data_IF_394344456123
#
_entry.id   IF_394344456123
#
_cell.length_a   1.000
_cell.length_b   1.000
_cell.length_c   1.000
_cell.angle_alpha   90.00
_cell.angle_beta   90.00
_cell.angle_gamma   90.00
#
_symmetry.space_group_name_H-M   'P 1'
#
loop_
_entity.id
_entity.type
_entity.pdbx_description
1 polymer ?
#
# COMPACT_ATOMS: atom_id res chain seq x y z
N UNK A 1 -20.06 33.99 10.40
CA UNK A 1 -20.97 34.99 10.83
C UNK A 1 -22.54 34.20 10.87
N UNK A 2 -22.93 33.21 10.18
CA UNK A 2 -24.19 32.84 9.94
C UNK A 2 -24.61 31.85 10.68
N UNK A 3 -23.65 30.88 10.80
CA UNK A 3 -23.95 29.61 11.88
C UNK A 3 -23.99 30.12 13.54
N UNK A 4 -23.45 30.96 13.70
CA UNK A 4 -23.63 31.46 15.40
C UNK A 4 -25.24 31.64 15.51
N UNK A 5 -26.17 32.74 14.68
CA UNK A 5 -27.61 32.70 15.10
C UNK A 5 -28.41 32.08 14.61
N UNK A 6 -28.14 30.43 14.61
CA UNK A 6 -28.90 29.53 14.45
C UNK A 6 -29.07 28.85 15.64
N UNK A 7 -27.92 29.16 16.61
CA UNK A 7 -28.05 28.60 17.57
C UNK A 7 -28.39 28.91 18.99
N UNK A 8 -29.11 30.24 18.88
CA UNK A 8 -29.13 31.03 20.05
C UNK A 8 -30.81 31.54 19.43
N UNK A 9 -31.26 30.70 18.88
CA UNK A 9 -33.15 32.29 18.35
C UNK A 9 -34.37 30.91 18.65
N UNK A 10 -34.35 30.59 20.50
CA UNK A 10 -35.52 30.01 20.64
C UNK A 10 -35.88 30.42 22.08
N UNK A 11 -36.88 31.43 22.54
CA UNK A 11 -37.13 32.14 23.34
C UNK A 11 -38.06 31.48 24.83
N UNK A 12 -37.20 31.72 26.01
CA UNK A 12 -37.70 31.00 26.90
C UNK A 12 -37.92 29.43 27.53
N UNK A 13 -36.71 29.27 28.23
CA UNK A 13 -36.66 28.47 30.05
C UNK A 13 -35.17 28.96 30.24
N UNK A 14 -35.26 30.07 30.47
CA UNK A 14 -34.53 30.93 31.68
C UNK A 14 -34.30 30.27 32.46
N UNK A 15 -32.98 29.40 33.02
CA UNK A 15 -32.30 29.99 34.86
C UNK A 15 -32.37 27.99 35.11
N UNK A 16 -31.36 27.67 34.31
CA UNK A 16 -29.97 26.66 35.31
C UNK A 16 -29.66 25.50 33.60
N UNK A 17 -29.02 26.25 33.13
CA UNK A 17 -27.79 25.16 32.53
C UNK A 17 -26.69 26.69 31.60
N UNK A 18 -26.53 27.49 31.58
CA UNK A 18 -25.90 28.32 30.80
C UNK A 18 -24.65 28.80 32.00
N UNK A 19 -23.79 27.41 32.00
CA UNK A 19 -22.26 27.66 31.84
C UNK A 19 -21.95 27.33 30.32
N UNK A 20 -21.59 29.01 30.00
CA UNK A 20 -20.86 29.12 28.85
C UNK A 20 -19.74 28.12 28.77
N UNK A 21 -19.81 27.33 27.95
CA UNK A 21 -18.94 26.72 27.85
C UNK A 21 -18.00 27.25 27.19
N UNK A 22 -16.92 27.72 27.31
CA UNK A 22 -15.23 28.41 26.57
C UNK A 22 -15.25 27.77 25.72
N UNK A 23 -14.64 28.36 24.35
CA UNK A 23 -14.04 27.79 23.50
C UNK A 23 -13.58 26.61 23.62
N UNK A 24 -12.41 26.91 24.24
CA UNK A 24 -11.51 25.68 24.56
C UNK A 24 -12.27 24.18 25.26
N UNK A 25 -13.17 24.40 26.43
CA UNK A 25 -13.73 23.68 27.05
C UNK A 25 -14.90 22.80 25.71
N UNK A 26 -14.73 23.70 24.51
CA UNK A 26 -15.92 22.93 22.90
C UNK A 26 -15.06 22.43 22.53
N UNK A 27 -13.95 22.95 21.85
CA UNK A 27 -13.16 22.01 21.31
C UNK A 27 -12.59 21.16 22.43
N UNK A 28 -12.25 20.97 23.42
CA UNK A 28 -11.72 19.60 24.25
C UNK A 28 -12.80 18.65 24.07
N UNK A 29 -13.70 19.22 23.96
CA UNK A 29 -15.05 18.36 24.20
C UNK A 29 -14.99 17.12 22.89
N UNK A 30 -15.33 18.82 21.41
CA UNK A 30 -14.82 17.99 19.90
C UNK A 30 -13.72 17.03 19.79
N UNK A 31 -12.68 17.06 20.57
CA UNK A 31 -11.42 16.70 20.14
C UNK A 31 -12.11 14.98 20.98
N UNK A 32 -11.99 14.75 22.32
CA UNK A 32 -12.99 13.50 22.83
C UNK A 32 -14.07 13.05 22.35
N UNK A 33 -14.86 13.40 21.61
CA UNK A 33 -15.83 12.76 20.58
C UNK A 33 -14.77 12.10 18.93
N UNK A 34 -14.43 12.72 18.92
CA UNK A 34 -13.74 12.56 17.31
C UNK A 34 -12.56 11.48 17.83
N UNK A 35 -11.82 11.32 18.95
CA UNK A 35 -11.47 10.13 19.45
C UNK A 35 -12.17 8.93 19.80
N UNK A 36 -13.20 8.91 20.64
CA UNK A 36 -13.78 7.89 20.48
C UNK A 36 -14.36 7.82 19.28
N UNK A 37 -14.74 8.57 18.43
CA UNK A 37 -15.20 7.98 17.43
C UNK A 37 -14.23 7.46 16.20
N UNK A 38 -12.83 8.15 16.20
CA UNK A 38 -11.66 7.18 15.71
C UNK A 38 -11.86 5.72 16.06
N UNK A 39 -11.81 5.64 17.78
CA UNK A 39 -11.45 3.91 18.30
C UNK A 39 -12.58 3.14 18.16
N UNK A 40 -13.88 3.49 17.08
CA UNK A 40 -14.74 2.90 17.05
C UNK A 40 -14.62 3.03 16.19
N UNK A 41 -14.18 3.04 14.74
CA UNK A 41 -13.92 3.42 13.17
C UNK A 41 -14.96 3.57 12.50
N UNK A 42 -15.45 4.99 13.23
CA UNK A 42 -16.69 5.40 13.12
C UNK A 42 -15.82 6.77 12.42
N UNK A 43 -15.16 6.90 10.90
CA UNK A 43 -14.35 7.87 10.37
C UNK A 43 -15.24 9.04 9.65
N UNK A 44 -16.77 8.76 9.70
CA UNK A 44 -17.05 9.65 9.23
C UNK A 44 -17.92 10.85 9.81
N UNK A 45 -17.81 10.73 11.45
CA UNK A 45 -18.31 11.04 12.20
C UNK A 45 -16.88 12.00 12.97
N UNK A 46 -16.02 11.10 13.25
CA UNK A 46 -14.54 11.60 13.66
C UNK A 46 -14.28 12.94 12.67
N UNK A 47 -14.55 12.84 11.30
CA UNK A 47 -14.57 13.82 10.23
C UNK A 47 -15.35 14.81 10.32
N UNK A 48 -16.63 15.06 10.93
CA UNK A 48 -17.15 15.91 11.63
C UNK A 48 -17.04 16.92 12.29
N UNK A 49 -16.66 16.09 13.86
CA UNK A 49 -15.62 16.53 14.95
C UNK A 49 -14.56 17.43 14.89
N UNK A 50 -13.67 16.53 13.86
CA UNK A 50 -12.27 17.74 14.01
C UNK A 50 -12.67 18.99 13.02
N UNK A 51 -13.33 18.92 12.04
CA UNK A 51 -13.85 19.96 11.56
C UNK A 51 -14.47 21.06 12.21
N UNK A 52 -15.38 20.72 13.11
CA UNK A 52 -16.02 21.74 13.82
C UNK A 52 -14.67 22.13 14.76
N UNK A 53 -13.81 20.91 15.52
CA UNK A 53 -12.92 21.71 16.19
C UNK A 53 -12.05 22.97 15.52
N UNK A 54 -11.59 22.33 14.05
CA UNK A 54 -10.53 23.28 13.21
C UNK A 54 -11.20 24.52 12.65
N UNK A 55 -12.53 24.82 12.82
CA UNK A 55 -13.22 26.08 12.53
C UNK A 55 -12.85 26.85 14.36
N UNK A 56 -13.34 26.45 15.59
CA UNK A 56 -12.76 27.24 16.56
C UNK A 56 -11.35 27.30 16.96
N UNK A 57 -10.61 26.44 16.34
CA UNK A 57 -9.08 26.64 16.72
C UNK A 57 -8.12 25.98 15.48
N UNK A 58 -7.54 26.95 15.26
CA UNK A 58 -6.59 26.03 13.51
C UNK A 58 -5.49 25.59 14.49
N UNK A 59 -5.28 24.28 14.56
CA UNK A 59 -4.56 23.76 14.61
C UNK A 59 -3.19 22.72 13.94
N UNK A 60 -2.24 22.63 13.60
CA UNK A 60 -1.70 21.47 12.80
C UNK A 60 -1.94 20.03 13.25
N UNK A 61 -1.85 19.71 14.69
CA UNK A 61 -2.32 18.70 15.18
C UNK A 61 -3.90 18.22 14.86
N UNK A 62 -4.63 19.15 14.93
CA UNK A 62 -5.90 18.97 14.48
C UNK A 62 -6.08 18.29 13.37
N UNK A 63 -5.38 19.13 12.39
CA UNK A 63 -5.36 18.95 11.12
C UNK A 63 -4.85 17.69 10.42
N UNK A 64 -3.67 16.96 11.33
CA UNK A 64 -3.09 15.71 11.23
C UNK A 64 -4.41 14.80 11.71
N UNK A 65 -4.76 14.83 12.44
CA UNK A 65 -6.00 13.76 13.02
C UNK A 65 -6.89 14.19 12.23
N UNK A 66 -7.29 15.01 11.03
CA UNK A 66 -8.40 15.19 10.59
C UNK A 66 -7.92 14.61 8.91
N UNK A 67 -6.56 14.62 8.65
CA UNK A 67 -5.78 13.96 7.90
C UNK A 67 -6.10 12.37 7.72
N UNK A 68 -5.79 12.26 8.90
CA UNK A 68 -5.76 10.76 9.69
C UNK A 68 -7.47 9.99 9.06
N UNK A 69 -8.14 10.82 9.87
CA UNK A 69 -9.70 10.57 9.82
C UNK A 69 -10.24 10.68 8.50
N UNK A 70 -9.68 11.25 7.44
CA UNK A 70 -9.68 11.65 6.05
C UNK A 70 -8.91 9.93 5.05
N UNK A 71 -7.70 9.51 5.58
CA UNK A 71 -7.44 8.74 4.75
C UNK A 71 -7.94 7.13 5.48
N UNK A 72 -8.36 7.07 6.69
CA UNK A 72 -9.39 5.92 7.24
C UNK A 72 -10.76 6.07 6.17
N UNK A 73 -11.03 6.79 6.08
CA UNK A 73 -12.34 6.75 5.30
C UNK A 73 -12.43 6.89 4.22
N UNK A 74 -11.15 6.45 3.19
CA UNK A 74 -10.90 6.35 2.16
C UNK A 74 -11.10 7.70 0.68
N UNK A 75 -11.13 8.82 2.01
CA UNK A 75 -11.18 10.19 1.20
C UNK A 75 -9.57 11.00 0.86
N UNK A 76 -9.11 10.59 -0.04
CA UNK A 76 -7.79 10.69 -0.25
C UNK A 76 -7.81 11.88 -1.07
N UNK A 77 -8.43 12.68 -1.98
CA UNK A 77 -8.17 14.29 -2.43
C UNK A 77 -8.45 15.06 -1.01
N UNK A 78 -9.03 14.51 0.09
CA UNK A 78 -9.41 15.89 1.07
C UNK A 78 -8.31 15.21 2.16
N UNK A 79 -7.27 13.99 2.53
CA UNK A 79 -6.39 13.48 2.99
C UNK A 79 -5.60 14.62 2.53
N UNK A 80 -4.84 14.64 0.96
CA UNK A 80 -4.34 15.05 0.45
C UNK A 80 -3.81 16.53 0.23
N UNK A 81 -5.06 17.17 0.61
CA UNK A 81 -5.08 18.45 0.60
C UNK A 81 -4.88 19.16 1.91
N UNK A 82 -5.40 18.41 2.90
CA UNK A 82 -4.63 18.55 4.47
C UNK A 82 -3.07 18.39 4.73
N UNK A 83 -2.35 17.61 4.33
CA UNK A 83 -1.27 16.80 4.59
C UNK A 83 -0.82 18.16 3.89
N UNK A 84 -1.11 18.46 2.64
CA UNK A 84 -0.46 19.80 2.18
C UNK A 84 -0.19 21.01 2.68
N UNK A 85 -1.30 21.51 3.32
CA UNK A 85 -1.40 22.79 4.82
C UNK A 85 -0.64 22.34 5.62
N UNK A 86 -0.45 21.38 6.28
CA UNK A 86 0.56 20.88 7.31
C UNK A 86 2.09 21.27 6.29
N UNK A 87 2.54 21.21 5.41
CA UNK A 87 3.85 20.65 4.54
C UNK A 87 3.98 22.46 4.32
N UNK A 88 3.33 23.63 4.46
CA UNK A 88 3.43 24.55 4.30
C UNK A 88 3.54 25.35 5.73
N UNK A 89 3.56 24.55 6.62
CA UNK A 89 3.98 25.05 7.86
C UNK A 89 5.21 24.15 8.44
N UNK A 90 5.06 22.75 8.10
CA UNK A 90 6.28 21.93 7.88
C UNK A 90 6.75 21.30 7.25
N UNK A 91 8.19 22.32 6.92
CA UNK A 91 8.61 21.95 4.95
C UNK A 91 9.70 20.73 5.49
N UNK A 92 10.26 20.77 6.33
CA UNK A 92 11.36 19.99 6.61
C UNK A 92 11.32 18.87 7.42
N UNK A 93 9.92 18.18 7.61
CA UNK A 93 9.58 17.23 8.04
C UNK A 93 9.48 16.04 6.70
N UNK A 94 10.42 14.65 6.73
CA UNK A 94 10.88 13.60 5.87
C UNK A 94 9.45 12.82 6.42
N UNK A 95 9.20 12.46 7.35
CA UNK A 95 7.78 11.47 7.49
C UNK A 95 6.33 12.07 7.09
N UNK A 96 6.17 13.96 7.05
CA UNK A 96 4.92 13.94 6.31
C UNK A 96 5.42 14.25 4.77
N UNK A 97 6.41 14.43 3.87
CA UNK A 97 7.01 14.28 2.65
C UNK A 97 5.97 12.89 2.48
N UNK A 98 6.82 11.17 3.06
CA UNK A 98 6.34 10.18 2.80
C UNK A 98 5.35 9.80 2.90
N UNK A 99 4.17 10.08 3.74
CA UNK A 99 3.05 9.88 4.06
C UNK A 99 1.88 11.03 2.80
N UNK A 100 2.99 12.01 2.47
CA UNK A 100 1.87 12.51 1.07
C UNK A 100 2.26 11.89 -0.08
N UNK A 101 3.72 10.98 -0.19
CA UNK A 101 4.09 10.28 -1.21
C UNK A 101 2.85 9.20 -1.00
N UNK A 102 2.59 8.58 -0.46
CA UNK A 102 1.63 7.36 -0.23
C UNK A 102 0.37 7.87 -0.01
N UNK A 103 0.08 8.32 0.08
CA UNK A 103 -1.44 9.22 -0.07
C UNK A 103 -1.51 9.32 -1.67
N UNK A 104 -0.91 10.01 -2.18
CA UNK A 104 -0.91 10.31 -3.67
C UNK A 104 -0.90 9.07 -4.37
N UNK A 105 0.49 8.09 -4.00
CA UNK A 105 -0.17 6.87 -4.90
C UNK A 105 -1.38 6.12 -4.56
N UNK A 106 -1.85 6.08 -3.52
CA UNK A 106 -3.12 5.78 -3.61
C UNK A 106 -4.33 6.31 -4.59
N UNK A 107 -3.86 7.62 -5.17
CA UNK A 107 -4.54 8.46 -5.95
C UNK A 107 -3.78 8.27 -7.52
N UNK A 108 -3.33 7.34 -7.75
CA UNK A 108 -2.26 7.29 -8.64
C UNK A 108 -1.89 8.18 -9.52
N UNK A 109 -1.58 9.61 -8.97
CA UNK A 109 -0.42 10.58 -9.24
C UNK A 109 0.32 10.55 -9.09
N UNK A 110 0.75 9.52 -9.32
CA UNK A 110 2.93 9.69 -9.72
C UNK A 110 3.79 10.35 -9.56
N UNK A 111 3.34 11.56 -10.38
CA UNK A 111 3.90 13.28 -10.68
C UNK A 111 4.17 13.74 -8.74
N UNK A 112 2.76 13.64 -8.01
CA UNK A 112 2.94 14.03 -6.73
C UNK A 112 3.47 13.11 -5.68
N UNK A 113 3.98 11.73 -6.01
CA UNK A 113 5.00 10.47 -5.50
C UNK A 113 6.09 11.09 -5.63
N UNK A 114 5.81 11.43 -6.59
CA UNK A 114 7.93 11.86 -7.26
C UNK A 114 8.54 12.83 -6.73
N UNK A 115 7.54 13.74 -6.77
CA UNK A 115 7.53 15.51 -6.12
C UNK A 115 7.89 15.36 -4.42
N UNK A 116 7.08 14.49 -3.91
CA UNK A 116 6.71 14.00 -2.47
C UNK A 116 8.05 13.86 -1.74
N UNK A 117 8.19 12.01 -2.82
CA UNK A 117 9.71 11.70 -2.44
C UNK A 117 11.01 12.16 -2.76
N UNK A 118 11.29 13.31 -3.71
CA UNK A 118 12.47 14.21 -3.95
C UNK A 118 12.58 14.80 -2.44
N UNK A 119 11.35 15.42 -2.03
CA UNK A 119 11.66 16.52 -0.86
C UNK A 119 11.75 15.51 0.42
N UNK A 120 11.41 14.23 0.50
CA UNK A 120 11.69 13.30 1.17
C UNK A 120 13.22 13.12 1.66
N UNK A 121 13.64 12.78 0.49
CA UNK A 121 14.61 12.12 0.10
C UNK A 121 15.97 13.25 0.17
N UNK A 122 15.80 14.88 0.74
CA UNK A 122 16.62 15.50 0.74
C UNK A 122 16.51 15.75 2.45
N UNK A 123 15.83 15.38 3.28
CA UNK A 123 15.63 15.73 4.53
C UNK A 123 16.01 14.37 4.75
N UNK A 124 15.90 13.21 4.62
CA UNK A 124 16.34 11.87 5.04
C UNK A 124 16.42 10.93 3.94
N UNK A 125 17.73 10.72 3.88
CA UNK A 125 18.33 9.90 2.75
C UNK A 125 18.71 8.56 2.99
N UNK A 126 18.57 7.79 4.27
CA UNK A 126 18.74 6.58 5.22
C UNK A 126 17.41 5.87 5.16
N UNK A 127 15.87 6.27 5.02
CA UNK A 127 14.72 5.83 4.73
C UNK A 127 14.48 4.89 3.55
N UNK A 128 14.66 3.43 3.24
CA UNK A 128 14.69 2.52 2.25
C UNK A 128 13.12 2.80 1.59
N UNK A 129 12.38 3.46 2.31
CA UNK A 129 10.99 3.64 2.06
C UNK A 129 10.64 4.22 1.17
N UNK A 130 11.55 5.18 0.99
CA UNK A 130 11.28 6.79 0.28
C UNK A 130 11.84 6.53 -1.42
N UNK A 131 13.02 6.16 -1.33
CA UNK A 131 13.47 5.17 -2.36
C UNK A 131 12.88 4.59 -3.05
N UNK A 132 12.28 3.13 -2.34
CA UNK A 132 11.09 2.37 -2.94
C UNK A 132 10.40 2.88 -3.45
N UNK A 133 9.21 3.79 -2.87
CA UNK A 133 7.87 4.32 -3.92
C UNK A 133 8.40 5.11 -4.44
N UNK A 134 9.57 5.79 -4.43
CA UNK A 134 9.83 6.53 -5.98
C UNK A 134 10.50 5.98 -7.16
N UNK A 135 11.06 4.72 -7.05
CA UNK A 135 11.41 3.88 -7.84
C UNK A 135 9.97 3.95 -8.86
N UNK A 136 9.21 3.01 -7.66
CA UNK A 136 7.61 3.17 -8.48
C UNK A 136 6.60 3.53 -9.15
N UNK A 137 6.82 4.84 -8.64
CA UNK A 137 6.56 6.29 -9.10
C UNK A 137 7.11 6.29 -10.83
N UNK A 138 8.45 6.14 -10.48
CA UNK A 138 9.44 6.05 -11.85
C UNK A 138 8.63 5.21 -13.22
N UNK A 139 8.55 4.20 -12.16
CA UNK A 139 7.95 2.77 -13.37
C UNK A 139 6.70 2.85 -13.72
N UNK A 140 5.70 3.50 -12.90
CA UNK A 140 4.62 3.52 -13.78
C UNK A 140 4.45 5.07 -14.94
N UNK A 141 5.15 6.13 -14.61
CA UNK A 141 5.86 6.74 -15.44
C UNK A 141 6.30 6.41 -16.35
N UNK A 142 7.17 5.46 -16.74
CA UNK A 142 8.09 4.68 -17.85
C UNK A 142 9.55 4.88 -17.37
N UNK A 143 9.31 5.44 -17.05
CA UNK A 143 11.13 6.19 -16.59
C UNK A 143 11.95 5.02 -15.85
N UNK A 144 12.16 3.76 -16.73
CA UNK A 144 13.10 2.62 -16.10
C UNK A 144 13.89 2.97 -15.93
N UNK A 145 14.58 4.11 -16.50
CA UNK A 145 16.19 3.64 -15.55
C UNK A 145 16.28 4.63 -14.25
N UNK A 146 15.59 5.63 -14.33
CA UNK A 146 15.32 6.07 -12.48
C UNK A 146 14.69 5.01 -11.77
N UNK A 147 13.35 4.53 -12.55
CA UNK A 147 13.17 3.34 -11.46
C UNK A 147 14.35 2.21 -10.97
N UNK A 148 14.65 1.61 -11.87
CA UNK A 148 16.34 0.52 -11.55
C UNK A 148 17.18 1.26 -10.58
N UNK A 149 17.78 2.89 -11.20
CA UNK A 149 18.41 3.18 -10.04
C UNK A 149 18.42 3.23 -8.35
N UNK A 150 17.20 3.63 -8.24
CA UNK A 150 16.53 4.08 -6.62
C UNK A 150 15.87 2.47 -6.11
N UNK A 151 15.96 1.56 -7.04
CA UNK A 151 15.76 -0.03 -6.44
C UNK A 151 17.36 -0.04 -5.87
N UNK A 152 17.99 0.07 -6.78
CA UNK A 152 19.56 -0.41 -6.62
C UNK A 152 19.78 0.35 -5.36
N UNK A 153 19.45 1.63 -4.88
CA UNK A 153 19.57 2.10 -3.44
C UNK A 153 19.06 1.90 -2.73
N UNK A 154 17.79 1.41 -2.88
CA UNK A 154 17.33 0.28 -1.65
C UNK A 154 17.76 -0.61 -1.08
N UNK A 155 18.86 -1.66 -1.89
CA UNK A 155 19.58 -2.80 -1.26
C UNK A 155 20.89 -2.18 -0.38
N UNK A 156 21.46 -0.96 -1.11
CA UNK A 156 22.85 0.25 -0.35
C UNK A 156 22.58 0.18 1.06
N UNK A 157 20.91 1.06 0.88
CA UNK A 157 20.42 1.18 2.52
C UNK A 157 20.38 -0.01 3.27
N UNK A 158 19.37 -0.59 3.00
CA UNK A 158 18.91 -1.99 3.44
C UNK A 158 19.45 -3.07 2.58
N UNK A 159 20.43 -3.96 2.75
CA UNK A 159 20.16 -5.33 2.06
C UNK A 159 19.55 -6.05 2.44
N UNK A 160 19.13 -6.20 3.69
CA UNK A 160 17.91 -7.78 3.77
C UNK A 160 16.58 -7.16 3.67
N UNK A 161 16.53 -6.22 3.30
CA UNK A 161 15.39 -5.72 2.79
C UNK A 161 15.13 -6.42 1.31
N UNK A 162 14.44 -7.95 0.96
CA UNK A 162 14.75 -8.36 -0.04
C UNK A 162 13.26 -7.44 -1.30
N UNK A 163 12.26 -6.99 -0.62
CA UNK A 163 11.18 -6.14 -1.46
C UNK A 163 11.44 -5.64 -2.62
N UNK A 164 12.93 -4.84 -2.43
CA UNK A 164 13.41 -4.04 -3.51
C UNK A 164 13.45 -4.46 -4.51
N UNK A 165 14.65 -5.81 -4.38
CA UNK A 165 15.50 -6.74 -4.72
C UNK A 165 14.52 -7.80 -5.84
N UNK A 166 13.39 -8.24 -5.12
CA UNK A 166 12.13 -8.45 -5.90
C UNK A 166 11.98 -7.64 -6.95
N UNK A 167 11.58 -6.34 -6.52
CA UNK A 167 10.24 -5.37 -7.22
C UNK A 167 11.31 -5.02 -8.46
N UNK A 168 12.72 -4.84 -8.67
CA UNK A 168 13.79 -4.93 -9.21
C UNK A 168 13.77 -6.08 -10.50
N UNK A 169 13.81 -6.98 -9.91
CA UNK A 169 13.65 -8.28 -10.81
C UNK A 169 12.43 -8.58 -11.33
N UNK A 170 11.61 -8.08 -11.17
CA UNK A 170 10.17 -8.29 -11.67
C UNK A 170 10.55 -7.00 -12.63
N UNK A 171 10.71 -5.72 -12.89
CA UNK A 171 10.99 -4.53 -13.88
C UNK A 171 12.09 -5.17 -14.59
N UNK A 172 13.15 -5.91 -14.28
CA UNK A 172 14.19 -6.58 -15.59
C UNK A 172 13.26 -7.49 -16.48
N UNK A 173 12.69 -8.30 -15.56
CA UNK A 173 11.85 -9.27 -16.59
C UNK A 173 10.73 -8.58 -17.22
N UNK A 174 10.25 -7.40 -17.35
CA UNK A 174 9.25 -7.27 -18.35
C UNK A 174 9.87 -6.25 -19.15
N UNK A 175 11.00 -5.58 -18.87
CA UNK A 175 11.98 -5.02 -19.91
C UNK A 175 12.87 -6.49 -20.62
N UNK A 176 12.50 -7.52 -20.04
CA UNK A 176 13.34 -8.58 -20.91
C UNK A 176 15.06 -8.87 -20.58
N UNK A 177 15.17 -8.06 -19.94
CA UNK A 177 16.71 -8.59 -19.10
C UNK A 177 16.74 -9.49 -18.23
N UNK A 178 16.57 -10.63 -19.47
CA UNK A 178 16.42 -12.18 -18.28
C UNK A 178 18.20 -12.12 -17.93
N UNK A 179 19.17 -11.86 -17.98
CA UNK A 179 20.55 -12.10 -17.80
C UNK A 179 20.60 -11.75 -16.19
N UNK A 180 19.99 -10.37 -16.33
CA UNK A 180 20.29 -9.38 -15.15
C UNK A 180 19.37 -9.58 -14.14
N UNK A 181 17.98 -10.66 -14.38
CA UNK A 181 17.03 -11.11 -13.90
C UNK A 181 17.90 -12.33 -12.58
N UNK A 182 18.45 -13.28 -13.41
CA UNK A 182 19.45 -14.01 -12.90
C UNK A 182 20.15 -13.35 -11.59
N UNK A 183 21.27 -12.48 -12.12
CA UNK A 183 21.85 -12.39 -10.98
C UNK A 183 21.15 -11.20 -9.77
N UNK A 184 19.96 -10.10 -10.16
CA UNK A 184 19.47 -10.13 -9.02
C UNK A 184 18.35 -11.02 -8.40
N UNK A 185 17.97 -12.23 -8.39
CA UNK A 185 17.58 -12.92 -7.86
C UNK A 185 18.69 -13.60 -6.91
N UNK A 186 19.60 -14.00 -7.02
CA UNK A 186 20.87 -14.29 -6.10
C UNK A 186 21.11 -13.61 -5.31
N UNK A 187 20.72 -12.01 -5.19
CA UNK A 187 20.49 -11.29 -4.25
C UNK A 187 19.96 -11.27 -3.06
N UNK A 188 18.73 -12.30 -3.36
CA UNK A 188 17.46 -12.89 -2.81
C UNK A 188 18.46 -13.32 -1.32
N UNK A 189 17.95 -13.29 0.12
CA UNK A 189 18.13 -14.27 1.08
C UNK A 189 18.07 -15.44 0.82
N UNK A 190 18.48 -16.72 0.89
CA UNK A 190 18.09 -18.02 0.59
C UNK A 190 16.92 -18.62 1.45
N UNK A 191 16.86 -18.09 2.73
CA UNK A 191 15.30 -17.75 3.16
C UNK A 191 14.19 -17.19 2.48
N UNK A 192 14.33 -16.19 2.14
CA UNK A 192 13.08 -16.04 1.03
C UNK A 192 12.92 -16.35 -0.24
N UNK A 193 14.26 -17.12 -1.05
CA UNK A 193 14.16 -17.81 -2.07
C UNK A 193 13.38 -18.49 -2.41
N UNK A 194 12.46 -18.98 -1.76
CA UNK A 194 11.37 -20.02 -1.62
C UNK A 194 9.91 -19.32 -1.19
N UNK A 195 9.49 -18.03 -1.21
CA UNK A 195 9.18 -17.07 -0.82
C UNK A 195 7.67 -17.12 -2.38
N UNK A 196 6.78 -17.65 -2.34
CA UNK A 196 6.03 -17.27 -3.59
C UNK A 196 6.10 -16.84 -4.43
N UNK A 197 6.66 -15.49 -4.15
CA UNK A 197 6.66 -14.49 -5.19
C UNK A 197 7.74 -14.75 -5.90
N UNK A 198 8.98 -15.35 -5.18
CA UNK A 198 9.94 -15.48 -5.84
C UNK A 198 10.56 -16.41 -6.70
N UNK A 199 9.83 -17.86 -6.51
CA UNK A 199 9.56 -19.28 -6.86
C UNK A 199 8.69 -18.82 -8.24
N UNK A 200 8.07 -18.03 -8.02
CA UNK A 200 6.75 -17.41 -9.34
C UNK A 200 7.35 -16.91 -10.40
N UNK A 201 8.36 -16.08 -9.97
CA UNK A 201 8.87 -15.24 -10.91
C UNK A 201 10.24 -16.44 -11.48
N UNK A 202 11.12 -16.94 -10.87
CA UNK A 202 11.65 -17.97 -11.38
C UNK A 202 11.30 -18.66 -12.79
N UNK A 203 9.72 -19.38 -11.83
CA UNK A 203 9.43 -20.24 -12.71
C UNK A 203 8.93 -19.58 -14.05
N UNK A 204 8.71 -18.44 -14.14
CA UNK A 204 8.03 -17.62 -15.25
C UNK A 204 9.22 -17.27 -15.94
N UNK A 205 10.48 -17.24 -15.34
CA UNK A 205 11.41 -16.93 -16.19
C UNK A 205 12.23 -17.83 -16.86
N UNK A 206 12.32 -18.66 -16.30
CA UNK A 206 12.40 -20.33 -17.03
C UNK A 206 11.25 -20.40 -18.26
N UNK A 207 10.04 -20.35 -18.18
CA UNK A 207 9.16 -20.15 -19.30
C UNK A 207 9.78 -18.90 -20.63
N UNK A 208 10.42 -17.82 -20.22
CA UNK A 208 10.49 -16.98 -21.00
C UNK A 208 11.81 -17.43 -21.61
N UNK A 209 12.66 -18.31 -20.97
CA UNK A 209 14.01 -18.46 -21.77
C UNK A 209 13.57 -19.66 -22.98
N UNK A 210 12.23 -20.70 -22.25
CA UNK A 210 12.15 -21.89 -22.78
C UNK A 210 12.46 -22.95 -22.19
N UNK A 211 13.15 -23.12 -21.50
CA UNK A 211 13.27 -24.58 -20.30
C UNK A 211 12.12 -24.44 -19.70
N UNK A 212 11.67 -25.02 -20.46
CA UNK A 212 9.91 -26.03 -20.36
C UNK A 212 10.51 -27.22 -18.81
N UNK A 213 11.55 -27.76 -18.51
CA UNK A 213 11.91 -28.71 -17.85
C UNK A 213 11.94 -27.92 -15.97
N UNK A 214 13.30 -26.75 -16.67
CA UNK A 214 13.30 -26.43 -15.19
C UNK A 214 12.06 -25.40 -14.97
N UNK A 215 11.19 -24.71 -15.58
CA UNK A 215 9.72 -24.15 -15.03
C UNK A 215 8.85 -25.17 -14.78
N UNK A 216 8.96 -26.61 -15.21
CA UNK A 216 8.03 -27.64 -14.99
C UNK A 216 8.53 -27.90 -13.04
N UNK A 217 9.55 -27.93 -12.99
CA UNK A 217 10.00 -28.24 -11.51
C UNK A 217 9.70 -27.08 -11.14
N UNK A 218 10.21 -25.91 -11.05
CA UNK A 218 9.73 -24.70 -10.04
C UNK A 218 8.65 -24.43 -10.06
N UNK A 219 7.56 -24.45 -11.10
CA UNK A 219 6.48 -24.77 -10.36
C UNK A 219 5.57 -26.14 -9.49
N UNK A 220 6.17 -27.59 -9.78
CA UNK A 220 6.14 -28.31 -9.20
C UNK A 220 6.27 -27.96 -7.66
N UNK A 221 7.86 -27.30 -7.07
CA UNK A 221 8.09 -27.14 -6.08
C UNK A 221 6.86 -25.87 -5.21
N UNK A 222 6.54 -24.84 -6.35
CA UNK A 222 6.03 -24.05 -5.82
C UNK A 222 4.37 -24.80 -5.43
N UNK A 223 3.84 -25.35 -5.92
CA UNK A 223 2.46 -25.83 -6.12
C UNK A 223 2.40 -26.73 -4.55
N UNK A 224 3.62 -27.12 -4.98
CA UNK A 224 4.10 -28.21 -3.04
C UNK A 224 3.71 -27.53 -1.98
N UNK A 225 4.42 -26.12 -2.68
CA UNK A 225 4.77 -25.42 -0.68
C UNK A 225 3.27 -24.21 -0.68
N UNK A 226 2.87 -23.95 -1.61
CA UNK A 226 1.58 -22.86 -2.02
C UNK A 226 0.37 -23.84 -3.07
N UNK A 227 0.09 -24.68 -3.07
CA UNK A 227 -1.28 -25.49 -3.42
C UNK A 227 -2.66 -24.88 -3.59
N UNK A 228 -2.82 -23.86 -3.03
CA UNK A 228 -3.92 -23.08 -3.27
C UNK A 228 -3.59 -21.79 -3.96
N UNK A 229 -2.51 -21.99 -4.88
CA UNK A 229 -2.04 -21.05 -5.51
C UNK A 229 -2.95 -20.87 -7.02
N UNK A 230 -3.70 -20.66 -7.66
CA UNK A 230 -4.85 -20.93 -8.24
C UNK A 230 -4.29 -20.49 -10.13
N UNK A 231 -3.56 -19.41 -9.75
CA UNK A 231 -2.55 -18.93 -11.09
C UNK A 231 -1.33 -20.19 -11.70
N UNK A 232 -0.73 -20.98 -11.04
CA UNK A 232 0.55 -21.88 -11.21
C UNK A 232 -0.08 -22.89 -11.72
N UNK A 233 -1.00 -23.41 -11.24
CA UNK A 233 -1.48 -24.83 -11.54
C UNK A 233 -1.70 -24.18 -13.22
N UNK A 234 -2.65 -23.25 -13.68
CA UNK A 234 -2.74 -23.00 -15.24
C UNK A 234 -1.89 -22.93 -15.23
N UNK A 235 -0.61 -22.16 -15.35
CA UNK A 235 0.79 -21.72 -15.82
C UNK A 235 1.39 -22.74 -15.82
N UNK A 236 1.51 -24.62 -15.09
CA UNK A 236 1.76 -24.85 -15.08
C UNK A 236 1.02 -26.19 -16.32
N UNK A 237 -0.33 -26.42 -16.15
CA UNK A 237 -0.97 -26.74 -17.41
C UNK A 237 -0.56 -26.22 -18.56
N UNK A 238 -0.24 -24.85 -18.75
CA UNK A 238 -0.29 -24.04 -20.34
C UNK A 238 1.47 -25.32 -20.74
N UNK A 239 2.23 -24.96 -19.70
CA UNK A 239 3.63 -25.56 -20.03
C UNK A 239 3.20 -27.65 -20.28
N UNK A 240 2.97 -28.33 -19.33
CA UNK A 240 2.11 -29.61 -20.18
C UNK A 240 1.67 -29.66 -21.58
N UNK A 241 0.63 -28.81 -21.61
CA UNK A 241 0.86 -28.73 -23.43
C UNK A 241 1.48 -28.54 -24.37
N UNK A 242 2.68 -27.84 -23.97
CA UNK A 242 3.57 -27.51 -24.77
C UNK A 242 4.65 -28.84 -24.94
N UNK A 243 4.21 -29.40 -23.58
CA UNK A 243 5.24 -31.10 -23.39
C UNK A 243 4.55 -32.01 -24.01
N UNK A 244 3.45 -31.82 -24.41
CA UNK A 244 2.44 -33.05 -25.05
C UNK A 244 2.16 -33.49 -24.01
N UNK A 245 1.87 -33.42 -22.35
CA UNK A 245 1.63 -34.31 -21.30
C UNK A 245 0.19 -34.03 -21.32
N UNK A 246 -1.01 -34.13 -21.95
CA UNK A 246 -2.46 -34.20 -21.89
C UNK A 246 -3.31 -34.58 -20.68
N UNK A 247 -2.33 -35.69 -19.92
CA UNK A 247 -3.06 -36.55 -18.58
C UNK A 247 -3.03 -35.33 -17.32
N UNK A 248 -1.80 -34.86 -17.20
CA UNK A 248 -1.28 -33.75 -16.40
C UNK A 248 -1.79 -32.40 -16.41
N UNK A 249 -2.05 -32.04 -17.90
CA UNK A 249 -2.94 -30.56 -18.01
C UNK A 249 -4.29 -30.68 -17.84
N UNK A 250 -5.04 -31.88 -18.02
CA UNK A 250 -6.86 -32.50 -17.88
C UNK A 250 -5.83 -32.18 -15.94
N UNK A 251 -5.22 -32.90 -15.42
CA UNK A 251 -5.15 -32.98 -13.44
C UNK A 251 -4.72 -31.30 -13.23
N UNK A 252 -4.13 -30.69 -13.94
CA UNK A 252 -3.85 -29.39 -13.43
C UNK A 252 -4.98 -28.01 -13.53
N UNK A 253 -5.77 -28.48 -14.89
CA UNK A 253 -7.52 -27.46 -14.95
C UNK A 253 -7.92 -27.69 -13.89
N UNK A 254 -8.34 -29.23 -13.82
CA UNK A 254 -9.29 -29.26 -12.67
C UNK A 254 -8.89 -29.05 -11.37
N UNK A 255 -7.72 -28.79 -10.93
CA UNK A 255 -7.23 -28.53 -9.27
C UNK A 255 -7.21 -26.86 -9.57
N UNK A 256 -7.07 -25.99 -11.14
CA UNK A 256 -7.29 -24.47 -10.94
C UNK A 256 -8.88 -24.30 -10.90
N UNK A 257 -9.33 -25.06 -10.92
CA UNK A 257 -11.18 -25.18 -10.87
C UNK A 257 -11.44 -25.23 -9.25
N UNK A 258 -10.77 -25.91 -8.69
CA UNK A 258 -10.93 -26.24 -7.07
C UNK A 258 -10.27 -25.14 -6.38
N UNK A 259 -9.39 -24.76 -6.72
CA UNK A 259 -9.10 -23.41 -5.89
C UNK A 259 -10.02 -22.65 -5.93
N UNK A 260 -10.79 -21.93 -7.87
CA UNK A 260 -11.60 -20.75 -7.90
C UNK A 260 -12.80 -20.78 -7.21
N UNK A 261 -13.25 -22.58 -7.10
CA UNK A 261 -14.53 -22.79 -5.89
C UNK A 261 -13.81 -22.13 -4.76
N UNK A 262 -13.19 -22.74 -3.90
CA UNK A 262 -12.25 -22.19 -2.64
C UNK A 262 -12.78 -21.33 -2.57
N UNK A 263 -11.57 -20.28 -3.43
CA UNK A 263 -12.04 -18.86 -3.58
C UNK A 263 -13.30 -17.87 -3.45
N UNK A 264 -14.33 -18.48 -4.65
CA UNK A 264 -15.73 -18.21 -4.51
C UNK A 264 -16.56 -18.48 -3.28
N UNK A 265 -16.23 -19.48 -2.51
CA UNK A 265 -17.26 -20.42 -1.05
C UNK A 265 -16.56 -19.54 0.22
N UNK A 266 -15.09 -18.71 0.34
CA UNK A 266 -14.55 -17.90 1.78
C UNK A 266 -14.87 -16.06 1.21
N UNK A 267 -16.03 -16.00 0.36
CA UNK A 267 -16.44 -14.52 -0.03
C UNK A 267 -15.43 -14.38 -0.55
N UNK A 268 -14.22 -14.85 -1.09
CA UNK A 268 -13.19 -13.19 -1.41
C UNK A 268 -13.32 -13.69 -3.13
N UNK A 269 -14.44 -12.64 -3.44
CA UNK A 269 -15.22 -12.14 -4.42
C UNK A 269 -14.62 -11.67 -5.39
N UNK A 270 -13.00 -11.45 -4.85
CA UNK A 270 -12.07 -10.84 -5.68
C UNK A 270 -11.22 -11.70 -6.74
N UNK A 271 -12.09 -12.92 -7.18
CA UNK A 271 -12.15 -13.84 -8.51
C UNK A 271 -11.40 -13.47 -10.04
N UNK A 272 -11.80 -11.79 -9.82
CA UNK A 272 -11.49 -11.55 -11.17
C UNK A 272 -9.92 -10.82 -11.33
N UNK A 273 -9.26 -10.46 -10.37
CA UNK A 273 -7.94 -9.97 -9.89
C UNK A 273 -6.71 -10.95 -10.09
N UNK A 274 -5.76 -11.33 -10.59
CA UNK A 274 -5.10 -12.43 -10.52
C UNK A 274 -4.54 -12.12 -9.09
N UNK A 275 -3.65 -13.39 -8.70
CA UNK A 275 -3.12 -13.57 -7.13
C UNK A 275 -2.14 -12.54 -6.27
N UNK A 276 -1.31 -12.34 -8.16
CA UNK A 276 -0.50 -11.19 -8.62
C UNK A 276 -0.71 -9.69 -8.03
N UNK A 277 -1.54 -9.47 -8.43
CA UNK A 277 -2.50 -7.75 -8.36
C UNK A 277 -2.40 -8.16 -6.98
N UNK A 278 -3.20 -8.92 -6.26
CA UNK A 278 -3.05 -9.45 -4.97
C UNK A 278 -2.13 -9.04 -4.04
N UNK A 279 -1.18 -9.93 -4.41
CA UNK A 279 0.15 -9.87 -3.84
C UNK A 279 0.84 -7.93 -4.03
N UNK A 280 0.74 -7.75 -4.97
CA UNK A 280 1.42 -6.28 -5.04
C UNK A 280 0.64 -5.36 -4.43
N UNK A 281 -0.64 -5.92 -3.92
CA UNK A 281 -1.46 -5.20 -2.74
C UNK A 281 -1.25 -5.28 -1.75
N UNK A 282 -0.65 -6.60 -1.43
CA UNK A 282 0.28 -6.86 0.17
C UNK A 282 1.02 -6.39 0.30
N UNK A 283 2.18 -6.24 -0.91
CA UNK A 283 3.28 -5.63 -1.19
C UNK A 283 3.04 -4.33 -0.26
N UNK A 284 1.87 -3.89 -0.94
CA UNK A 284 1.40 -2.15 -0.50
C UNK A 284 0.46 -1.96 0.60
N UNK A 285 0.10 -3.06 1.05
CA UNK A 285 -0.53 -2.80 2.73
C UNK A 285 0.57 -3.35 4.12
N UNK A 286 1.42 -4.13 3.60
CA UNK A 286 2.43 -3.70 4.64
C UNK A 286 3.22 -2.51 4.82
N UNK A 287 3.31 -1.27 3.90
CA UNK A 287 3.53 -0.26 4.05
C UNK A 287 2.50 0.60 4.91
N UNK A 288 1.48 -0.20 4.75
CA UNK A 288 -0.08 0.61 5.92
C UNK A 288 -0.19 -0.05 6.85
N UNK A 289 0.00 -1.70 7.00
CA UNK A 289 0.24 -1.84 8.50
C UNK A 289 0.95 -1.71 9.01
N UNK A 290 2.53 -1.03 8.56
CA UNK A 290 3.39 -0.55 9.33
C UNK A 290 3.45 0.65 9.95
N UNK A 291 2.23 1.47 9.23
CA UNK A 291 1.88 2.33 9.91
C UNK A 291 1.00 2.66 11.02
N UNK A 292 0.13 0.77 11.26
CA UNK A 292 -0.76 0.91 12.24
C UNK A 292 0.11 0.49 13.15
N UNK A 293 1.07 -0.62 12.96
CA UNK A 293 1.46 -1.38 14.33
C UNK A 293 2.63 -0.16 14.98
N UNK A 294 2.68 0.60 14.74
CA UNK A 294 4.00 1.51 15.67
C UNK A 294 2.94 2.30 16.55
N UNK A 295 1.54 2.07 16.48
CA UNK A 295 0.97 2.95 17.49
C UNK A 295 0.08 2.10 18.31
N UNK A 296 1.08 1.06 18.73
CA UNK A 296 0.51 -0.47 19.47
C UNK A 296 1.56 -0.46 20.05
N UNK A 297 2.80 -0.02 20.05
CA UNK A 297 3.91 -0.09 21.51
C UNK A 297 4.34 1.23 21.70
N UNK A 298 3.16 1.59 22.22
CA UNK A 298 4.20 2.56 23.38
C UNK A 298 2.57 3.06 24.56
#
# INVERSE_FOLDING_TARGET
MSFFKSLFGGKKQKEKSEKFCSPEHLLSHLQSKADIALSQKNYSEAVQYLKEALEIKESVNLRESLADAYLYANRLPECFEHLQKIAEQKSDDAVLQLKMAEVAWFMNNFGAVADACERALLLDDKQVKIPFLYAKACWEQGDSTNAVAFLLRCKTIEPQFFIPIYTLANFLFELKSYEEVHEVLELIPEKEGLSLEVLHLKAKLACAEKDLNMALKLYNLLLQMYPLFALAWKERAEIKVALNDKEGEKEDVLQYEKCLELDCKNGNTQASKTNVEQLQYQLYHLTLSDIASDDEIK
#
